data_IF_480409696125
#
_entry.id   IF_480409696125
#
_cell.length_a   1.000
_cell.length_b   1.000
_cell.length_c   1.000
_cell.angle_alpha   90.00
_cell.angle_beta   90.00
_cell.angle_gamma   90.00
#
_symmetry.space_group_name_H-M   'P 1'
#
loop_
_entity.id
_entity.type
_entity.pdbx_description
1 polymer ?
#
# COMPACT_ATOMS: atom_id res chain seq x y z
N UNK A 1 4.56 29.58 3.16
CA UNK A 1 4.53 29.06 3.79
C UNK A 1 4.20 28.11 3.28
N UNK A 2 4.90 27.33 3.17
CA UNK A 2 5.16 26.40 2.42
C UNK A 2 4.59 25.71 2.95
N UNK A 3 4.29 25.52 3.69
CA UNK A 3 3.60 24.28 3.85
C UNK A 3 3.41 23.45 2.93
N UNK A 4 2.10 24.01 2.56
CA UNK A 4 1.20 23.13 1.78
C UNK A 4 2.39 23.10 1.06
N UNK A 5 3.30 23.39 0.45
CA UNK A 5 3.70 23.24 -1.06
C UNK A 5 4.85 22.21 0.00
N UNK A 6 5.02 22.22 0.74
CA UNK A 6 6.20 21.45 1.13
C UNK A 6 6.34 20.15 0.87
N UNK A 7 4.78 19.90 -0.10
CA UNK A 7 5.55 18.42 -0.29
C UNK A 7 6.14 18.42 -1.50
N UNK A 8 7.54 17.51 -0.79
CA UNK A 8 8.66 17.42 -1.78
C UNK A 8 7.96 16.39 -2.30
N UNK A 9 8.41 16.29 -3.83
CA UNK A 9 8.60 15.29 -4.51
C UNK A 9 10.16 14.45 -4.55
N UNK A 10 10.36 14.09 -3.18
CA UNK A 10 11.14 13.41 -3.49
C UNK A 10 11.21 11.83 -3.21
N UNK A 11 11.96 11.40 -4.53
CA UNK A 11 11.66 10.45 -4.71
C UNK A 11 12.14 8.82 -3.92
N UNK A 12 13.14 9.56 -3.03
CA UNK A 12 13.28 8.33 -1.97
C UNK A 12 12.25 8.06 -0.90
N UNK A 13 11.60 9.47 -0.28
CA UNK A 13 10.07 9.20 0.27
C UNK A 13 9.50 8.75 -0.14
N UNK A 14 9.02 8.98 -1.34
CA UNK A 14 7.95 8.61 -2.40
C UNK A 14 7.78 6.57 -2.06
N UNK A 15 9.65 6.48 -1.75
CA UNK A 15 9.30 4.44 -2.24
C UNK A 15 9.38 4.29 -1.06
N UNK A 16 9.69 5.00 0.44
CA UNK A 16 9.38 4.64 1.58
C UNK A 16 8.15 4.74 1.58
N UNK A 17 7.43 5.82 1.34
CA UNK A 17 5.81 5.73 1.34
C UNK A 17 5.32 4.50 0.54
N UNK A 18 5.28 4.32 0.23
CA UNK A 18 5.14 3.17 -0.84
C UNK A 18 5.19 2.26 -0.39
N UNK A 19 6.04 1.31 0.16
CA UNK A 19 6.81 0.80 1.04
C UNK A 19 5.61 0.06 2.04
N UNK A 20 6.01 1.26 2.96
CA UNK A 20 4.88 1.50 4.12
C UNK A 20 3.83 1.11 4.40
N UNK A 21 2.65 1.39 2.64
CA UNK A 21 1.98 1.08 2.40
C UNK A 21 1.60 -0.51 1.70
N UNK A 22 2.45 -0.69 1.33
CA UNK A 22 3.00 -2.47 0.89
C UNK A 22 2.78 -3.16 2.27
N UNK A 23 3.62 -2.77 3.36
CA UNK A 23 3.50 -3.47 4.78
C UNK A 23 2.36 -3.58 5.11
N UNK A 24 1.25 -2.08 4.94
CA UNK A 24 0.06 -2.08 5.82
C UNK A 24 -0.62 -2.86 5.36
N UNK A 25 -0.45 -2.81 4.03
CA UNK A 25 -1.91 -3.73 3.37
C UNK A 25 -1.95 -5.46 3.29
N UNK A 26 -0.22 -5.24 3.62
CA UNK A 26 -0.01 -7.32 3.70
C UNK A 26 -0.55 -7.41 5.49
N UNK A 27 -0.22 -6.47 6.24
CA UNK A 27 -1.02 -6.87 7.78
C UNK A 27 -2.20 -7.23 7.40
N UNK A 28 -3.17 -6.23 6.89
CA UNK A 28 -4.44 -6.20 7.05
C UNK A 28 -5.56 -7.28 6.08
N UNK A 29 -4.47 -7.32 4.93
CA UNK A 29 -5.01 -8.77 4.24
C UNK A 29 -4.54 -10.03 5.23
N UNK A 30 -3.97 -9.94 6.13
CA UNK A 30 -3.61 -11.50 7.31
C UNK A 30 -4.87 -11.29 7.64
N UNK A 31 -5.13 -10.22 8.43
CA UNK A 31 -5.80 -9.94 9.22
C UNK A 31 -7.29 -10.23 8.62
N UNK A 32 -7.46 -9.57 7.39
CA UNK A 32 -8.70 -10.30 7.00
C UNK A 32 -9.28 -11.62 6.47
N UNK A 33 -8.05 -12.32 5.98
CA UNK A 33 -8.06 -13.28 5.77
C UNK A 33 -8.81 -14.09 6.89
N UNK A 34 -7.88 -13.51 8.71
CA UNK A 34 -8.14 -14.98 9.28
C UNK A 34 -9.67 -14.17 9.53
N UNK A 35 -9.87 -13.04 9.84
CA UNK A 35 -11.41 -12.36 10.32
C UNK A 35 -12.47 -13.21 9.40
N UNK A 36 -12.29 -12.80 7.74
CA UNK A 36 -13.14 -12.26 6.81
C UNK A 36 -13.28 -13.85 6.19
N UNK A 37 -12.08 -14.44 5.68
CA UNK A 37 -11.99 -15.51 5.12
C UNK A 37 -11.34 -15.07 3.51
N UNK A 38 -10.51 -16.21 3.10
CA UNK A 38 -9.99 -15.53 1.97
C UNK A 38 -11.14 -15.35 0.38
N UNK A 39 -12.16 -15.59 0.42
CA UNK A 39 -13.32 -15.52 -0.56
C UNK A 39 -14.08 -14.34 0.17
N UNK A 40 -13.80 -13.56 1.18
CA UNK A 40 -14.53 -12.35 1.19
C UNK A 40 -14.46 -11.26 0.13
N UNK A 41 -15.19 -10.65 -0.13
CA UNK A 41 -14.91 -9.76 -1.27
C UNK A 41 -14.21 -8.75 -0.54
N UNK A 42 -13.87 -8.05 0.63
CA UNK A 42 -12.99 -7.16 1.17
C UNK A 42 -11.88 -7.55 0.93
N UNK A 43 -11.54 -8.94 1.32
CA UNK A 43 -10.22 -9.48 1.59
C UNK A 43 -9.54 -9.07 0.18
N UNK A 44 -10.63 -10.10 -0.89
CA UNK A 44 -10.10 -10.02 -2.43
C UNK A 44 -9.42 -8.57 -2.72
N UNK A 45 -10.60 -7.19 -2.44
CA UNK A 45 -10.09 -5.78 -2.90
C UNK A 45 -8.85 -5.69 -2.26
N UNK A 46 -8.75 -5.91 -1.23
CA UNK A 46 -7.27 -5.82 0.25
C UNK A 46 -5.90 -6.23 -0.71
N UNK A 47 -5.90 -7.61 -1.00
CA UNK A 47 -5.43 -8.27 -2.05
C UNK A 47 -5.62 -7.51 -3.68
N UNK A 48 -6.02 -7.09 -4.19
CA UNK A 48 -5.40 -6.28 -5.28
C UNK A 48 -5.42 -5.04 -4.81
N UNK A 49 -5.44 -4.67 -4.29
CA UNK A 49 -5.28 -3.18 -3.93
C UNK A 49 -3.46 -3.60 -4.20
N UNK A 50 -2.95 -4.44 -2.63
CA UNK A 50 -1.62 -4.77 -2.21
C UNK A 50 -0.95 -5.04 -3.62
N UNK A 51 -1.84 -5.89 -4.49
CA UNK A 51 -0.68 -6.69 -5.73
C UNK A 51 -0.86 -5.07 -6.52
N UNK A 52 -1.88 -4.27 -6.99
CA UNK A 52 -1.31 -3.06 -7.40
C UNK A 52 -0.39 -2.29 -7.02
N UNK A 53 -0.29 -2.26 -5.57
CA UNK A 53 0.84 -1.63 -5.00
C UNK A 53 2.26 -1.47 -5.14
N UNK A 54 1.92 -2.84 -5.11
CA UNK A 54 3.74 -4.08 -5.00
C UNK A 54 4.03 -4.08 -6.47
N UNK A 55 3.41 -3.89 -7.63
CA UNK A 55 3.37 -3.10 -9.07
C UNK A 55 3.98 -2.44 -8.78
N UNK A 56 3.33 -1.45 -8.62
CA UNK A 56 3.85 0.19 -8.62
C UNK A 56 5.44 0.55 -7.93
N UNK A 57 5.62 0.18 -7.03
CA UNK A 57 6.66 0.16 -6.24
C UNK A 57 7.78 -1.03 -7.25
N UNK A 58 7.53 -1.88 -7.54
CA UNK A 58 8.52 -2.32 -8.43
C UNK A 58 8.99 -1.71 -9.74
N UNK A 59 7.89 -0.84 -10.18
CA UNK A 59 8.04 0.05 -11.46
C UNK A 59 9.08 1.07 -11.51
N UNK A 60 8.71 1.78 -9.95
CA UNK A 60 9.88 2.34 -9.41
C UNK A 60 11.06 2.41 -9.10
N UNK A 61 11.30 1.24 -8.52
CA UNK A 61 12.52 0.84 -8.20
C UNK A 61 13.28 -0.23 -9.29
#
# INVERSE_FOLDING_TARGET
MPSLMGWRQDPAATLADLREVVTTLEDIERIARQVLGSAHPMTKEIGDHLRLTQAVLRARS
#
